data_IF_403328158384
#
_entry.id   IF_403328158384
#
_cell.length_a   1.000
_cell.length_b   1.000
_cell.length_c   1.000
_cell.angle_alpha   90.00
_cell.angle_beta   90.00
_cell.angle_gamma   90.00
#
_symmetry.space_group_name_H-M   'P 1'
#
loop_
_entity.id
_entity.type
_entity.pdbx_description
1 polymer ?
#
# COMPACT_ATOMS: atom_id res chain seq x y z
N UNK A 1 11.57 22.75 13.08
CA UNK A 1 12.21 22.52 11.61
C UNK A 1 10.93 22.07 10.15
N UNK A 2 10.88 22.61 9.01
CA UNK A 2 10.12 21.94 8.69
C UNK A 2 10.66 20.96 7.86
N UNK A 3 9.12 20.06 7.51
CA UNK A 3 9.58 18.59 7.01
C UNK A 3 9.84 18.74 5.10
N UNK A 4 10.53 18.08 4.92
CA UNK A 4 10.75 18.31 3.51
C UNK A 4 9.44 17.50 2.68
N UNK A 5 9.12 18.79 1.61
CA UNK A 5 7.90 18.89 0.72
C UNK A 5 7.89 17.33 -0.45
N UNK A 6 9.24 16.19 -0.45
CA UNK A 6 8.94 15.21 -1.34
C UNK A 6 9.26 13.94 -0.50
N UNK A 7 8.90 13.23 -0.73
CA UNK A 7 8.50 11.37 -0.65
C UNK A 7 10.03 11.16 -0.44
N UNK A 8 10.80 11.82 -1.58
CA UNK A 8 12.21 11.13 -1.58
C UNK A 8 13.11 11.69 -0.53
N UNK A 9 12.61 13.23 0.09
CA UNK A 9 13.46 13.92 0.75
C UNK A 9 13.21 13.10 2.27
N UNK A 10 12.12 12.83 2.14
CA UNK A 10 11.58 12.54 4.04
C UNK A 10 12.56 11.33 3.96
N UNK A 11 12.28 10.17 3.34
CA UNK A 11 12.57 8.87 3.05
C UNK A 11 14.30 8.86 2.85
N UNK A 12 14.63 10.29 2.55
CA UNK A 12 16.83 10.03 2.82
C UNK A 12 16.72 10.66 4.18
N UNK A 13 15.58 11.57 4.44
CA UNK A 13 16.11 12.20 6.26
C UNK A 13 16.22 10.83 7.02
N UNK A 14 15.01 9.95 6.52
CA UNK A 14 14.54 8.68 7.45
C UNK A 14 15.19 7.94 7.39
N UNK A 15 16.40 7.71 6.34
CA UNK A 15 17.37 6.88 6.27
C UNK A 15 18.36 7.24 6.69
N UNK A 16 18.89 8.63 6.89
CA UNK A 16 20.15 9.00 7.61
C UNK A 16 19.92 9.55 9.05
N UNK A 17 19.12 9.68 9.62
CA UNK A 17 18.87 10.15 10.95
C UNK A 17 17.91 9.40 11.62
N UNK A 18 17.18 8.84 11.28
CA UNK A 18 16.15 7.74 11.47
C UNK A 18 15.08 8.80 12.46
N UNK A 19 14.77 9.82 11.36
CA UNK A 19 13.78 10.73 11.77
C UNK A 19 12.21 10.36 11.94
N UNK A 20 11.62 9.77 13.02
CA UNK A 20 10.30 9.92 13.55
C UNK A 20 9.72 10.49 12.86
N UNK A 21 9.53 11.81 12.83
CA UNK A 21 8.88 13.23 12.10
C UNK A 21 8.69 12.60 10.77
N UNK A 22 10.05 12.29 9.59
CA UNK A 22 10.06 12.03 8.64
C UNK A 22 9.09 10.81 8.62
N UNK A 23 8.99 9.83 9.48
CA UNK A 23 8.56 8.60 9.00
C UNK A 23 7.09 8.75 8.78
N UNK A 24 7.02 9.52 10.63
CA UNK A 24 5.39 10.02 10.66
C UNK A 24 4.60 10.86 9.42
N UNK A 25 5.31 11.34 8.73
CA UNK A 25 4.87 12.35 7.64
C UNK A 25 4.24 11.52 6.58
N UNK A 26 5.54 9.84 6.37
CA UNK A 26 5.99 9.27 5.26
C UNK A 26 4.11 8.31 5.26
N UNK A 27 3.61 7.88 6.87
CA UNK A 27 2.92 7.21 7.11
C UNK A 27 1.13 8.20 7.00
N UNK A 28 1.18 9.71 7.48
CA UNK A 28 0.01 10.49 6.83
C UNK A 28 -0.35 10.77 5.82
N UNK A 29 0.89 10.73 4.71
CA UNK A 29 0.91 10.64 2.91
C UNK A 29 0.04 9.50 2.60
N UNK A 30 0.49 8.16 3.12
CA UNK A 30 0.52 7.00 2.39
C UNK A 30 -0.26 5.89 3.08
N UNK A 31 -0.46 5.91 4.12
CA UNK A 31 -0.91 4.99 5.37
C UNK A 31 -2.69 4.82 4.85
N UNK A 32 -3.77 5.57 4.78
CA UNK A 32 -4.74 5.43 3.53
C UNK A 32 -4.48 4.58 2.70
N UNK A 33 -3.86 5.12 1.40
CA UNK A 33 -3.95 3.91 0.55
C UNK A 33 -2.94 2.30 0.79
N UNK A 34 -2.02 2.09 1.57
CA UNK A 34 -1.53 1.36 2.05
C UNK A 34 -2.58 0.42 2.60
N UNK A 35 -3.23 1.16 3.52
CA UNK A 35 -4.69 -0.25 5.04
C UNK A 35 -5.75 -0.05 3.59
N UNK A 36 -6.27 0.68 2.65
CA UNK A 36 -6.99 0.41 1.37
C UNK A 36 -6.87 -0.87 1.10
N UNK A 37 -5.48 -0.72 0.44
CA UNK A 37 -4.59 -2.01 -0.64
C UNK A 37 -5.10 -3.29 0.27
N UNK A 38 -4.65 -3.15 1.42
CA UNK A 38 -4.75 -4.15 2.48
C UNK A 38 -5.78 -4.64 2.38
N UNK A 39 -6.99 -3.97 2.94
CA UNK A 39 -8.21 -3.88 2.89
C UNK A 39 -9.29 -4.96 1.84
N UNK A 40 -8.95 -4.13 0.49
CA UNK A 40 -9.20 -5.05 -0.76
C UNK A 40 -9.40 -5.87 -0.44
N UNK A 41 -7.93 -6.39 -0.66
CA UNK A 41 -7.59 -7.97 -0.76
C UNK A 41 -7.96 -8.92 0.68
N UNK A 42 -8.09 -8.72 1.56
CA UNK A 42 -8.01 -9.52 2.81
C UNK A 42 -9.35 -9.07 2.88
N UNK A 43 -10.45 -8.13 2.67
CA UNK A 43 -12.12 -8.38 3.13
C UNK A 43 -12.00 -8.14 4.78
N UNK A 44 -10.99 -8.00 5.39
CA UNK A 44 -10.90 -8.05 7.01
C UNK A 44 -10.37 -6.78 7.35
N UNK A 45 -11.09 -6.27 8.22
CA UNK A 45 -10.62 -5.27 8.81
C UNK A 45 -9.00 -5.24 9.77
N UNK A 46 -9.01 -6.45 10.61
CA UNK A 46 -7.99 -6.28 11.58
C UNK A 46 -7.04 -6.84 10.39
N UNK A 47 -7.29 -7.44 9.85
CA UNK A 47 -5.99 -8.79 9.08
C UNK A 47 -5.56 -7.45 7.68
N UNK A 48 -6.26 -6.35 7.33
CA UNK A 48 -5.80 -5.25 6.92
C UNK A 48 -5.08 -4.33 7.51
N UNK A 49 -5.48 -3.99 8.97
CA UNK A 49 -4.42 -3.17 9.90
C UNK A 49 -3.27 -3.94 10.10
N UNK A 50 -3.08 -5.30 11.05
CA UNK A 50 -2.03 -6.20 10.47
C UNK A 50 -0.59 -5.92 9.13
N UNK A 51 -1.67 -6.63 8.22
CA UNK A 51 -1.26 -6.36 7.33
C UNK A 51 -0.41 -4.65 6.72
N UNK A 52 -1.15 -3.90 6.71
CA UNK A 52 -0.33 -2.11 6.82
C UNK A 52 0.48 -2.12 7.61
N UNK A 53 0.62 -2.10 8.87
CA UNK A 53 1.48 -2.69 10.42
C UNK A 53 2.79 -3.07 9.24
N UNK A 54 2.73 -4.38 8.91
CA UNK A 54 3.94 -5.28 7.99
C UNK A 54 4.44 -4.55 7.32
N UNK A 55 3.40 -3.44 6.46
CA UNK A 55 4.01 -2.84 5.40
C UNK A 55 4.97 -2.21 5.82
N UNK A 56 4.59 -1.03 6.50
CA UNK A 56 5.53 0.29 6.97
C UNK A 56 6.92 -0.27 7.83
N UNK A 57 6.34 -1.07 9.19
CA UNK A 57 7.32 -2.20 9.46
C UNK A 57 8.86 -2.58 8.79
N UNK A 58 8.49 -3.08 6.93
CA UNK A 58 9.03 -3.62 6.09
C UNK A 58 9.93 -2.14 5.56
N UNK A 59 9.09 -1.31 5.37
CA UNK A 59 10.13 0.41 5.05
C UNK A 59 10.54 0.88 6.59
N UNK A 60 10.20 0.64 7.56
CA UNK A 60 11.43 1.14 8.40
C UNK A 60 12.89 0.60 8.59
N UNK A 61 12.71 -0.99 8.70
CA UNK A 61 13.51 -2.06 8.81
C UNK A 61 14.24 -1.75 7.33
N UNK A 62 13.87 -1.88 6.19
CA UNK A 62 14.66 -1.79 5.02
C UNK A 62 14.37 -0.41 4.07
N UNK A 63 14.80 0.36 4.52
CA UNK A 63 14.06 1.99 3.24
C UNK A 63 15.34 1.79 2.49
N UNK A 64 16.28 0.94 2.13
CA UNK A 64 16.78 0.88 1.32
C UNK A 64 16.34 0.08 -0.10
N UNK A 65 15.58 -0.80 0.54
CA UNK A 65 14.45 -1.56 -0.26
C UNK A 65 13.67 -0.82 -1.27
N UNK A 66 13.06 0.38 -1.29
CA UNK A 66 12.32 1.19 -2.45
C UNK A 66 13.06 1.51 -3.39
N UNK A 67 12.72 0.47 -4.55
CA UNK A 67 13.65 1.30 -5.90
C UNK A 67 12.80 2.12 -6.51
N UNK A 68 12.98 2.90 -6.71
CA UNK A 68 11.96 3.92 -7.76
C UNK A 68 11.19 4.69 -6.84
N UNK A 69 10.19 4.85 -7.02
CA UNK A 69 8.73 5.49 -6.31
C UNK A 69 8.66 4.85 -4.96
N UNK A 70 8.12 5.74 -4.14
CA UNK A 70 7.88 4.89 -2.61
C UNK A 70 6.07 5.09 -2.96
N UNK A 71 5.65 5.24 -3.47
CA UNK A 71 4.02 5.26 -3.34
C UNK A 71 3.75 3.99 -4.48
N UNK A 72 4.57 4.01 -5.01
CA UNK A 72 4.26 2.59 -6.17
C UNK A 72 5.09 1.23 -5.14
N UNK A 73 5.94 1.40 -4.39
CA UNK A 73 6.68 0.16 -3.78
C UNK A 73 5.58 0.02 -2.67
N UNK A 74 5.26 1.06 -2.01
CA UNK A 74 4.34 0.68 -0.91
C UNK A 74 3.27 -0.14 -1.19
N UNK A 75 2.39 0.08 -2.52
CA UNK A 75 1.30 -0.65 -3.11
C UNK A 75 1.31 -1.46 -3.37
N UNK A 76 3.15 -2.14 -4.11
CA UNK A 76 3.53 -3.51 -4.29
C UNK A 76 3.20 -4.29 -3.28
N UNK A 77 3.92 -3.49 -1.90
CA UNK A 77 4.21 -4.40 -1.19
C UNK A 77 2.79 -4.95 -0.03
N UNK A 78 1.72 -3.78 -0.19
CA UNK A 78 0.94 -4.31 0.70
C UNK A 78 0.12 -4.90 -0.20
N UNK A 79 0.03 -4.94 -1.32
CA UNK A 79 -0.77 -6.32 -2.48
C UNK A 79 0.28 -7.43 -2.33
N UNK A 80 1.42 -7.65 -2.18
CA UNK A 80 2.10 -8.64 -1.86
C UNK A 80 1.77 -9.62 -0.18
N UNK A 81 1.98 -9.02 0.88
CA UNK A 81 1.36 -9.24 1.44
C UNK A 81 0.46 -9.45 2.26
N UNK A 82 -0.53 -8.63 1.88
CA UNK A 82 -2.03 -9.26 1.98
C UNK A 82 -2.14 -10.78 0.88
N UNK A 83 -1.60 -10.55 -0.22
CA UNK A 83 -2.06 -11.90 -0.92
C UNK A 83 -1.26 -13.14 -0.35
N UNK A 84 -0.10 -13.13 0.48
CA UNK A 84 0.71 -13.67 1.17
C UNK A 84 -0.64 -14.60 2.26
N UNK A 85 -1.02 -13.73 3.06
CA UNK A 85 -1.95 -13.88 4.10
C UNK A 85 -2.86 -14.66 3.33
N UNK A 86 -3.83 -14.27 2.81
CA UNK A 86 -5.21 -15.21 1.45
C UNK A 86 -4.58 -16.08 1.86
N UNK A 87 -3.40 -16.63 0.58
CA UNK A 87 -3.02 -17.48 0.58
C UNK A 87 -2.65 -18.50 1.99
N UNK A 88 -2.16 -18.08 2.66
CA UNK A 88 -1.88 -18.55 4.24
C UNK A 88 -3.45 -19.17 5.00
N UNK A 89 -4.36 -18.28 4.79
CA UNK A 89 -5.81 -18.48 5.54
C UNK A 89 -6.55 -19.58 4.58
N UNK A 90 -6.70 -19.33 3.28
CA UNK A 90 -6.76 -20.22 2.43
C UNK A 90 -6.38 -21.96 2.77
N UNK A 91 -4.94 -22.01 2.81
CA UNK A 91 -4.27 -22.93 3.01
C UNK A 91 -4.86 -23.57 4.58
N UNK A 92 -4.98 -22.85 5.23
CA UNK A 92 -5.54 -23.68 6.72
C UNK A 92 -7.14 -23.60 6.69
N UNK A 93 -7.77 -23.04 6.06
CA UNK A 93 -9.41 -23.04 5.61
C UNK A 93 -9.12 -24.42 4.85
N UNK A 94 -8.85 -24.58 3.56
CA UNK A 94 -9.19 -25.79 3.14
C UNK A 94 -8.51 -27.15 3.60
N UNK A 95 -8.00 -27.12 4.52
CA UNK A 95 -7.23 -28.35 5.41
C UNK A 95 -8.51 -28.38 6.63
N UNK A 96 -9.70 -27.53 6.97
CA UNK A 96 -10.71 -27.57 8.02
C UNK A 96 -11.28 -27.73 7.25
N UNK A 97 -11.79 -27.00 5.90
CA UNK A 97 -12.90 -27.64 5.27
C UNK A 97 -12.76 -28.98 4.24
N UNK A 98 -12.18 -29.54 4.11
CA UNK A 98 -12.02 -30.76 3.15
C UNK A 98 -12.02 -31.65 4.56
N UNK A 99 -11.91 -31.37 6.06
CA UNK A 99 -12.58 -31.85 6.98
C UNK A 99 -14.54 -32.14 7.12
N UNK A 100 -14.60 -30.71 6.83
CA UNK A 100 -16.09 -30.62 6.70
C UNK A 100 -17.21 -30.43 5.41
N UNK A 101 -16.38 -30.39 4.87
CA UNK A 101 -17.53 -30.70 3.23
C UNK A 101 -17.88 -29.64 2.77
N UNK A 102 -17.51 -28.29 3.37
CA UNK A 102 -18.16 -26.90 2.74
C UNK A 102 -17.19 -26.29 1.23
N UNK A 103 -18.20 -25.69 0.63
CA UNK A 103 -17.99 -25.45 -1.12
C UNK A 103 -17.57 -23.38 -0.49
N UNK A 104 -16.53 -23.33 -1.16
CA UNK A 104 -16.36 -21.85 -0.67
C UNK A 104 -17.18 -21.06 -1.53
N UNK A 105 -17.61 -19.67 -0.81
CA UNK A 105 -18.36 -18.46 -1.42
C UNK A 105 -18.04 -17.93 -2.24
N UNK A 106 -17.93 -17.48 -3.95
CA UNK A 106 -17.80 -16.95 -4.76
C UNK A 106 -18.04 -14.92 -4.65
N UNK A 107 -16.44 -15.16 -4.73
CA UNK A 107 -16.07 -13.72 -4.76
C UNK A 107 -16.15 -12.44 -5.79
N UNK A 108 -16.22 -11.12 -5.47
CA UNK A 108 -16.34 -10.25 -6.58
C UNK A 108 -15.12 -10.58 -7.57
N UNK A 109 -14.58 -11.13 -8.33
CA UNK A 109 -13.26 -11.07 -8.91
C UNK A 109 -12.31 -9.68 -9.67
N UNK A 110 -13.05 -8.64 -9.35
CA UNK A 110 -12.58 -8.03 -10.19
C UNK A 110 -11.71 -6.64 -9.06
N UNK A 111 -11.75 -6.65 -8.07
CA UNK A 111 -11.06 -5.90 -7.05
C UNK A 111 -9.70 -7.04 -7.05
N UNK A 112 -9.51 -7.72 -6.97
CA UNK A 112 -8.02 -8.61 -7.22
C UNK A 112 -7.53 -8.55 -8.07
N UNK A 113 -8.47 -8.44 -9.64
CA UNK A 113 -8.01 -8.05 -10.88
C UNK A 113 -7.59 -7.19 -10.95
N UNK A 114 -7.53 -5.64 -10.46
CA UNK A 114 -7.32 -4.14 -10.30
C UNK A 114 -6.33 -4.19 -9.79
N UNK A 115 -5.72 -4.84 -8.89
CA UNK A 115 -4.22 -4.65 -8.27
C UNK A 115 -3.57 -5.22 -8.91
N UNK A 116 -3.84 -6.96 -9.19
CA UNK A 116 -3.00 -7.40 -10.28
C UNK A 116 -2.23 -6.81 -11.14
N UNK A 117 -3.29 -6.07 -12.07
CA UNK A 117 -3.02 -5.31 -12.95
C UNK A 117 -2.68 -4.19 -13.00
N UNK A 118 -2.64 -3.57 -12.22
CA UNK A 118 -1.77 -2.20 -11.50
C UNK A 118 -0.25 -2.84 -11.29
N UNK A 119 0.16 -3.91 -10.24
CA UNK A 119 1.40 -4.11 -10.53
C UNK A 119 2.13 -4.75 -11.31
N UNK A 120 1.08 -5.04 -13.10
CA UNK A 120 1.96 -5.55 -14.05
C UNK A 120 2.23 -4.16 -14.82
N UNK A 121 1.70 -2.83 -14.44
CA UNK A 121 2.29 -1.84 -15.49
C UNK A 121 3.43 -1.41 -14.96
N UNK A 122 4.15 -0.85 -15.96
CA UNK A 122 5.55 0.14 -15.71
C UNK A 122 5.86 1.05 -14.65
N UNK A 123 6.68 1.23 -13.73
CA UNK A 123 6.47 2.09 -12.34
C UNK A 123 6.13 3.20 -12.59
N UNK A 124 6.23 3.86 -13.78
CA UNK A 124 6.26 5.68 -13.84
C UNK A 124 4.74 5.73 -13.44
N UNK A 125 4.05 4.82 -14.77
CA UNK A 125 2.53 4.97 -14.89
C UNK A 125 1.50 4.12 -13.83
N UNK A 126 2.29 3.33 -12.89
CA UNK A 126 1.70 2.56 -11.41
C UNK A 126 1.53 3.93 -10.74
N UNK A 127 2.61 4.35 -10.18
CA UNK A 127 2.86 5.61 -9.60
C UNK A 127 1.84 6.77 -10.00
N UNK A 128 1.92 6.99 -11.00
CA UNK A 128 0.47 8.16 -11.25
C UNK A 128 -0.83 8.07 -11.38
N UNK A 129 -1.19 7.06 -11.31
CA UNK A 129 -2.40 6.26 -11.22
C UNK A 129 -2.57 6.01 -9.48
N UNK A 130 -1.54 5.41 -8.76
CA UNK A 130 -1.65 5.24 -7.23
C UNK A 130 -1.79 7.22 -6.73
N UNK A 131 -0.76 8.25 -7.00
CA UNK A 131 -1.01 8.96 -6.82
C UNK A 131 -2.03 9.94 -6.67
N UNK A 132 -2.50 10.00 -8.30
CA UNK A 132 -3.56 10.74 -9.08
C UNK A 132 -5.32 10.01 -8.24
N UNK A 133 -5.81 8.87 -8.22
CA UNK A 133 -6.77 7.55 -8.26
C UNK A 133 -6.15 7.32 -7.02
N UNK A 134 -5.46 6.77 -6.49
CA UNK A 134 -5.58 5.83 -4.91
C UNK A 134 -5.36 6.67 -3.63
N UNK A 135 -4.75 8.14 -4.41
CA UNK A 135 -4.31 8.73 -2.90
C UNK A 135 -5.10 9.75 -2.89
N UNK A 136 -6.08 10.26 -3.74
CA UNK A 136 -6.68 10.91 -4.29
C UNK A 136 -5.94 12.29 -4.54
N UNK A 137 -4.61 12.65 -4.81
CA UNK A 137 -4.18 13.85 -4.90
C UNK A 137 -4.03 14.87 -6.32
N UNK A 138 -4.28 15.87 -6.06
CA UNK A 138 -4.65 17.16 -6.87
C UNK A 138 -3.09 16.60 -8.17
N UNK A 139 -3.37 17.03 -9.52
CA UNK A 139 -2.38 17.38 -10.51
C UNK A 139 -1.20 17.56 -9.77
N UNK A 140 -1.07 18.65 -9.63
CA UNK A 140 -0.26 19.40 -8.85
C UNK A 140 0.66 18.79 -7.61
N UNK A 141 -0.29 18.48 -6.95
CA UNK A 141 0.60 17.69 -5.64
C UNK A 141 1.38 16.45 -6.32
N UNK A 142 0.02 15.43 -6.77
CA UNK A 142 0.85 14.10 -8.07
C UNK A 142 2.12 14.40 -8.17
N UNK A 143 2.55 15.68 -9.16
CA UNK A 143 3.37 15.73 -10.21
C UNK A 143 4.64 16.30 -9.22
N UNK A 144 4.28 16.57 -7.97
CA UNK A 144 5.71 17.68 -6.77
C UNK A 144 6.36 16.52 -6.51
N UNK A 145 5.21 15.26 -6.08
CA UNK A 145 5.57 13.86 -5.35
C UNK A 145 6.40 13.36 -6.39
N UNK A 146 5.98 12.82 -7.61
CA UNK A 146 6.77 12.16 -8.75
C UNK A 146 7.86 12.86 -8.86
N UNK A 147 8.08 13.63 -8.58
CA UNK A 147 9.16 14.72 -9.27
C UNK A 147 9.04 15.26 -10.72
N UNK A 148 8.02 15.16 -11.42
CA UNK A 148 8.26 15.29 -12.37
C UNK A 148 7.01 16.72 -12.95
N UNK A 149 6.99 17.33 -14.61
CA UNK A 149 5.85 18.30 -14.77
C UNK A 149 4.90 17.96 -14.25
N UNK A 150 3.73 18.45 -14.31
CA UNK A 150 2.23 18.60 -13.93
C UNK A 150 2.05 17.81 -15.49
N UNK A 151 2.22 18.33 -16.49
CA UNK A 151 1.51 17.73 -18.24
C UNK A 151 2.02 15.83 -18.29
N UNK A 152 3.70 16.04 -17.45
CA UNK A 152 3.93 14.57 -18.10
C UNK A 152 3.72 13.56 -16.59
N UNK A 153 3.18 13.58 -15.63
CA UNK A 153 2.11 13.13 -14.81
C UNK A 153 0.53 13.10 -15.17
N UNK A 154 -0.18 14.29 -16.02
CA UNK A 154 -1.30 14.23 -16.43
C UNK A 154 -1.17 12.71 -17.76
N UNK A 155 0.02 13.21 -18.17
CA UNK A 155 0.31 11.59 -19.69
C UNK A 155 0.24 10.38 -18.85
N UNK A 156 1.11 10.20 -18.34
CA UNK A 156 1.34 8.55 -17.21
C UNK A 156 0.46 8.52 -16.74
N UNK A 157 -0.50 9.16 -15.91
CA UNK A 157 -2.12 9.06 -15.51
C UNK A 157 -2.84 8.32 -16.50
N UNK A 158 -3.12 8.85 -17.86
CA UNK A 158 -3.92 8.72 -18.58
C UNK A 158 -3.33 7.54 -19.25
N UNK A 159 -2.19 7.10 -19.95
CA UNK A 159 -1.54 6.29 -20.75
C UNK A 159 -1.76 4.98 -19.57
N UNK A 160 -1.80 4.99 -18.22
CA UNK A 160 -1.52 4.14 -17.31
C UNK A 160 -3.20 3.69 -17.31
N UNK A 161 -4.21 4.63 -17.35
CA UNK A 161 -5.75 3.77 -17.38
C UNK A 161 -5.88 3.13 -18.41
N UNK A 162 -5.34 3.33 -19.31
CA UNK A 162 -5.74 3.12 -21.11
C UNK A 162 -5.07 1.68 -20.85
N UNK A 163 -3.80 1.76 -20.61
CA UNK A 163 -2.95 0.35 -20.24
C UNK A 163 -3.91 -0.29 -19.00
N UNK A 164 -4.16 -0.01 -18.10
CA UNK A 164 -4.72 -0.58 -17.17
C UNK A 164 -6.32 -1.12 -17.75
N UNK A 165 -6.86 -0.90 -18.55
CA UNK A 165 -8.07 -1.09 -18.74
C UNK A 165 -8.10 -2.51 -19.77
N UNK A 166 -6.96 -2.16 -20.71
CA UNK A 166 -6.45 -3.08 -21.95
C UNK A 166 -6.22 -4.41 -21.01
N UNK A 167 -5.72 -4.51 -19.62
CA UNK A 167 -5.27 -5.56 -19.21
C UNK A 167 -6.46 -5.98 -18.24
N UNK A 168 -7.16 -5.55 -17.73
CA UNK A 168 -8.95 -5.79 -16.99
C UNK A 168 -10.09 -6.60 -18.32
N UNK A 169 -9.73 -5.99 -19.31
CA UNK A 169 -10.14 -6.32 -20.59
C UNK A 169 -9.82 -7.83 -21.07
N UNK A 170 -8.71 -7.94 -20.79
CA UNK A 170 -7.80 -9.39 -21.20
C UNK A 170 -8.44 -10.50 -20.23
N UNK A 171 -8.35 -9.83 -19.16
CA UNK A 171 -8.99 -10.79 -18.04
C UNK A 171 -10.49 -11.15 -17.88
N UNK A 172 -11.52 -10.57 -18.79
CA UNK A 172 -12.69 -11.02 -19.08
C UNK A 172 -13.73 -9.90 -18.06
N UNK A 173 -12.61 -8.72 -17.51
CA UNK A 173 -13.65 -7.40 -16.98
C UNK A 173 -13.63 -6.14 -17.92
N UNK A 174 -14.56 -6.64 -19.10
CA UNK A 174 -15.28 -5.20 -19.72
C UNK A 174 -15.67 -4.10 -19.54
N UNK A 175 -14.89 -2.91 -18.59
CA UNK A 175 -14.92 -1.55 -17.92
C UNK A 175 -14.73 -0.79 -18.92
N UNK A 176 -15.24 0.02 -19.10
CA UNK A 176 -15.43 1.51 -19.84
C UNK A 176 -14.21 2.33 -18.83
N UNK A 177 -13.67 3.55 -19.41
CA UNK A 177 -12.66 4.18 -18.65
C UNK A 177 -12.90 5.08 -17.82
N UNK A 178 -14.93 5.24 -18.11
CA UNK A 178 -15.37 6.22 -17.11
C UNK A 178 -15.65 4.98 -15.77
N UNK A 179 -16.61 3.95 -16.28
CA UNK A 179 -16.35 3.09 -15.09
C UNK A 179 -14.94 2.83 -13.89
N UNK A 180 -13.81 2.37 -14.74
CA UNK A 180 -13.13 2.24 -14.29
C UNK A 180 -11.97 3.88 -13.82
N UNK A 181 -12.12 4.97 -13.97
CA UNK A 181 -11.83 5.64 -12.69
C UNK A 181 -12.87 6.57 -11.91
N UNK A 182 -14.16 5.97 -11.95
CA UNK A 182 -15.35 6.77 -11.03
C UNK A 182 -14.46 5.21 -9.48
N UNK A 183 -14.37 3.65 -10.30
CA UNK A 183 -13.32 2.74 -9.22
C UNK A 183 -12.33 3.23 -8.83
N UNK A 184 -11.79 4.16 -9.23
CA UNK A 184 -10.59 4.45 -8.78
C UNK A 184 -10.59 5.46 -8.14
N UNK A 185 -11.70 6.96 -7.96
CA UNK A 185 -11.62 7.73 -7.47
C UNK A 185 -12.68 7.22 -6.15
N UNK A 186 -13.14 6.24 -5.89
CA UNK A 186 -14.83 5.75 -5.06
C UNK A 186 -13.08 5.50 -4.02
N UNK A 187 -12.31 4.52 -4.14
CA UNK A 187 -10.94 4.35 -3.82
C UNK A 187 -10.36 5.19 -3.07
N UNK A 188 -10.14 6.51 -3.31
CA UNK A 188 -9.38 7.55 -3.16
C UNK A 188 -10.53 8.01 -1.53
N UNK A 189 -11.91 8.33 -1.77
CA UNK A 189 -12.58 8.95 -0.91
C UNK A 189 -12.92 7.97 0.11
N UNK A 190 -12.43 6.76 0.45
CA UNK A 190 -12.61 5.75 1.35
C UNK A 190 -11.67 6.03 2.38
N UNK A 191 -11.86 6.96 3.39
CA UNK A 191 -11.16 7.21 4.70
C UNK A 191 -10.11 5.78 5.43
N UNK A 192 -9.42 5.81 5.55
CA UNK A 192 -8.66 4.83 6.71
C UNK A 192 -9.11 5.24 8.00
N UNK A 193 -9.67 4.50 8.98
CA UNK A 193 -10.02 5.23 10.61
C UNK A 193 -9.01 5.08 11.34
N UNK A 194 -8.70 6.25 11.58
CA UNK A 194 -7.98 7.49 12.13
C UNK A 194 -6.64 6.54 13.28
N UNK A 195 -7.80 5.60 13.82
CA UNK A 195 -7.04 4.82 15.08
C UNK A 195 -5.59 4.21 14.18
N UNK A 196 -6.22 3.50 12.83
CA UNK A 196 -4.85 2.74 11.88
C UNK A 196 -4.16 3.54 11.53
N UNK A 197 -4.31 4.53 11.51
CA UNK A 197 -3.68 5.30 10.92
C UNK A 197 -2.25 6.15 12.17
N UNK A 198 -3.10 6.64 13.45
CA UNK A 198 -2.05 6.61 14.93
C UNK A 198 -1.40 4.98 14.95
N UNK A 199 -2.17 3.59 14.61
CA UNK A 199 -1.21 2.62 15.17
C UNK A 199 -0.11 2.56 14.65
N UNK A 200 -0.10 2.79 12.83
CA UNK A 200 0.81 2.73 11.79
C UNK A 200 2.37 3.53 12.29
N UNK A 201 1.69 5.22 12.63
CA UNK A 201 3.18 6.32 13.49
C UNK A 201 3.64 5.37 14.40
N UNK A 202 5.45 5.75 13.81
CA UNK A 202 6.29 5.27 15.11
C UNK A 202 6.10 6.27 16.46
N UNK A 203 5.42 5.83 17.95
CA UNK A 203 5.73 6.44 18.73
C UNK A 203 7.50 7.28 19.01
N UNK A 204 7.47 8.20 19.59
CA UNK A 204 8.82 8.68 19.84
C UNK A 204 8.76 7.92 21.20
N UNK A 205 9.97 7.00 20.88
CA UNK A 205 10.58 6.79 22.38
C UNK A 205 11.67 7.56 22.55
N UNK A 206 11.56 7.99 24.01
CA UNK A 206 12.15 9.31 24.98
C UNK A 206 14.10 8.90 24.65
N UNK A 207 14.36 10.29 24.12
CA UNK A 207 15.45 10.12 23.95
C UNK A 207 16.69 9.16 24.34
N UNK A 208 17.23 8.02 23.85
CA UNK A 208 17.79 7.60 24.58
C UNK A 208 17.97 6.35 24.07
N UNK A 209 17.10 5.83 23.99
CA UNK A 209 17.13 3.98 23.24
C UNK A 209 17.63 4.32 21.17
N UNK A 210 18.63 3.27 21.31
CA UNK A 210 19.16 3.49 19.88
C UNK A 210 18.11 2.58 19.05
N UNK A 211 18.64 2.59 17.58
CA UNK A 211 17.46 2.53 16.91
C UNK A 211 16.57 1.20 16.31
N UNK A 212 17.23 0.05 17.21
CA UNK A 212 16.35 -0.78 17.25
C UNK A 212 15.37 -1.20 18.47
N UNK A 213 15.27 -0.67 19.20
CA UNK A 213 14.21 -0.61 20.76
C UNK A 213 12.99 0.61 20.62
N UNK A 214 13.10 1.26 18.94
CA UNK A 214 12.77 2.24 18.53
C UNK A 214 10.69 1.55 18.02
N UNK A 215 11.14 0.15 17.21
CA UNK A 215 10.49 -1.00 16.55
C UNK A 215 9.87 -2.02 17.71
N UNK A 216 10.08 -1.84 18.51
CA UNK A 216 9.77 -3.19 19.19
C UNK A 216 8.77 -2.98 20.52
N UNK A 217 7.82 -1.70 21.17
CA UNK A 217 7.66 -1.83 21.97
C UNK A 217 5.77 -1.46 21.08
N UNK A 218 5.55 -1.31 20.05
CA UNK A 218 4.21 -1.02 19.19
C UNK A 218 3.93 -2.63 18.69
N UNK A 219 4.82 -3.59 18.51
CA UNK A 219 4.56 -4.68 17.69
C UNK A 219 4.51 -5.66 18.41
N UNK A 220 4.80 -5.92 19.75
CA UNK A 220 5.04 -7.06 20.62
C UNK A 220 3.05 -8.02 20.72
N UNK A 221 2.35 -7.07 20.78
CA UNK A 221 1.13 -6.98 21.20
C UNK A 221 -0.06 -8.00 19.93
N UNK A 222 0.44 -7.80 18.66
CA UNK A 222 -0.18 -8.32 17.23
C UNK A 222 0.80 -9.27 16.57
N UNK A 223 1.72 -9.80 16.59
CA UNK A 223 2.53 -10.26 16.04
C UNK A 223 3.00 -11.75 16.32
N UNK A 224 2.17 -12.14 17.45
CA UNK A 224 2.47 -13.63 17.19
C UNK A 224 2.11 -14.29 16.16
N UNK A 225 1.45 -13.61 15.42
CA UNK A 225 1.02 -14.85 13.92
C UNK A 225 1.78 -14.53 12.68
N UNK A 226 2.54 -13.48 12.78
CA UNK A 226 3.43 -13.18 11.02
C UNK A 226 5.09 -13.63 11.43
N UNK A 227 5.48 -14.98 11.22
CA UNK A 227 6.84 -15.23 10.92
C UNK A 227 6.86 -15.56 9.50
N UNK A 228 6.42 -13.61 9.03
CA UNK A 228 6.78 -14.04 7.69
C UNK A 228 8.67 -14.07 7.49
N UNK A 229 9.25 -14.97 6.91
CA UNK A 229 10.22 -15.22 5.94
C UNK A 229 10.01 -14.09 4.80
N UNK A 230 10.51 -12.75 5.48
CA UNK A 230 10.30 -12.20 4.01
C UNK A 230 12.30 -12.68 2.91
N UNK A 231 12.01 -13.66 2.26
CA UNK A 231 13.16 -14.14 1.65
C UNK A 231 12.49 -13.10 0.16
N UNK A 232 13.37 -12.33 -0.19
CA UNK A 232 13.75 -11.07 -1.63
C UNK A 232 14.69 -11.79 -1.59
#
# INVERSE_FOLDING_TARGET
MRLPETDHALLAEFRSRKSGEAFNELVDRHGAMVYRTCERVLRDAHAAEDAAQAVFLALARRPDAVRGSLPGWLHEVARRTSLKLVRSLRRRTTREREARGMNPPQESPWREELDAALATLPAMLREAIVLRYLEGRSQAEAARAAGCPPGTLAWRALEGVARLRGLLSRRGAAVTGAVLLALLASEAQAAAPPAVLAALKLTPVAAGASGAAIVAKGVVQGLAWVKIKLSL
#
